data_IF_120238178645
#
_entry.id   IF_120238178645
#
_cell.length_a   1.000
_cell.length_b   1.000
_cell.length_c   1.000
_cell.angle_alpha   90.00
_cell.angle_beta   90.00
_cell.angle_gamma   90.00
#
_symmetry.space_group_name_H-M   'P 1'
#
loop_
_entity.id
_entity.type
_entity.pdbx_description
1 polymer ?
#
# COMPACT_ATOMS: atom_id res chain seq x y z
N UNK A 1 -22.00 -24.09 9.52
CA UNK A 1 -22.33 -23.13 8.75
C UNK A 1 -21.83 -22.04 8.65
N UNK A 2 -20.79 -22.68 7.73
CA UNK A 2 -19.75 -22.29 6.59
C UNK A 2 -19.88 -21.93 5.08
N UNK A 3 -21.09 -22.74 4.86
CA UNK A 3 -21.14 -22.95 3.23
C UNK A 3 -21.97 -22.13 2.64
N UNK A 4 -22.48 -21.03 3.29
CA UNK A 4 -22.63 -19.70 2.14
C UNK A 4 -21.95 -18.63 1.66
N UNK A 5 -20.80 -18.37 2.54
CA UNK A 5 -20.03 -17.91 1.74
C UNK A 5 -18.90 -17.74 0.56
N UNK A 6 -19.00 -18.92 -0.10
CA UNK A 6 -18.80 -19.58 -1.89
C UNK A 6 -19.95 -19.49 -2.37
N UNK A 7 -20.79 -19.89 -1.76
CA UNK A 7 -22.35 -19.59 -2.72
C UNK A 7 -22.53 -18.16 -3.12
N UNK A 8 -21.98 -16.87 -2.33
CA UNK A 8 -21.80 -15.82 -2.60
C UNK A 8 -21.06 -14.80 -3.72
N UNK A 9 -20.26 -15.80 -4.08
CA UNK A 9 -18.60 -15.33 -5.20
C UNK A 9 -18.77 -15.81 -6.33
N UNK A 10 -20.48 -16.62 -6.37
CA UNK A 10 -20.75 -17.13 -7.53
C UNK A 10 -22.44 -17.04 -7.96
N UNK A 11 -22.71 -16.40 -6.64
CA UNK A 11 -24.02 -15.77 -7.37
C UNK A 11 -24.31 -14.26 -7.23
N UNK A 12 -22.94 -13.56 -6.90
CA UNK A 12 -22.69 -12.33 -7.53
C UNK A 12 -22.43 -12.47 -8.72
N UNK A 13 -21.53 -13.41 -9.19
CA UNK A 13 -21.00 -13.11 -11.05
C UNK A 13 -22.29 -13.90 -11.38
N UNK A 14 -23.05 -14.77 -11.04
CA UNK A 14 -24.46 -15.40 -11.64
C UNK A 14 -25.31 -14.14 -11.98
N UNK A 15 -25.65 -13.37 -10.65
CA UNK A 15 -26.73 -12.69 -10.65
C UNK A 15 -26.20 -11.38 -11.71
N UNK A 16 -25.43 -11.01 -12.35
CA UNK A 16 -25.17 -10.34 -13.22
C UNK A 16 -25.02 -10.89 -14.58
N UNK A 17 -24.73 -12.02 -14.86
CA UNK A 17 -25.34 -12.53 -15.94
C UNK A 17 -26.69 -12.82 -15.98
N UNK A 18 -27.56 -12.95 -15.54
CA UNK A 18 -28.87 -12.98 -15.25
C UNK A 18 -29.57 -11.21 -15.34
N UNK A 19 -28.92 -10.69 -14.66
CA UNK A 19 -29.37 -9.15 -15.24
C UNK A 19 -29.07 -8.29 -16.80
N UNK A 20 -27.79 -9.15 -16.96
CA UNK A 20 -27.98 -8.95 -18.61
C UNK A 20 -28.43 -9.57 -20.05
N UNK A 21 -29.18 -10.45 -19.57
CA UNK A 21 -30.21 -11.53 -20.23
C UNK A 21 -31.50 -10.46 -20.61
N UNK A 22 -32.10 -9.56 -19.76
CA UNK A 22 -33.37 -8.78 -20.08
C UNK A 22 -33.47 -7.49 -20.67
N UNK A 23 -32.21 -7.45 -21.41
CA UNK A 23 -32.15 -6.20 -22.50
C UNK A 23 -31.49 -6.32 -23.52
N UNK A 24 -31.32 -6.57 -24.59
CA UNK A 24 -30.89 -7.07 -25.80
C UNK A 24 -32.13 -7.55 -26.72
N UNK A 25 -32.81 -6.63 -27.05
CA UNK A 25 -33.47 -6.37 -28.08
C UNK A 25 -32.63 -6.24 -29.23
N UNK A 26 -32.56 -7.01 -30.47
CA UNK A 26 -31.65 -6.55 -31.41
C UNK A 26 -29.68 -6.05 -31.47
N UNK A 27 -29.38 -7.41 -31.49
CA UNK A 27 -28.16 -7.09 -32.01
C UNK A 27 -27.56 -8.46 -33.26
N UNK A 28 -28.50 -9.34 -34.01
CA UNK A 28 -27.94 -9.89 -35.20
C UNK A 28 -26.66 -10.34 -35.79
N UNK A 29 -25.81 -9.19 -35.44
CA UNK A 29 -24.83 -8.82 -36.32
C UNK A 29 -23.29 -9.11 -35.46
N UNK A 30 -23.24 -9.41 -34.00
CA UNK A 30 -22.24 -9.62 -33.20
C UNK A 30 -21.60 -11.21 -33.66
N UNK A 31 -22.65 -12.14 -33.96
CA UNK A 31 -22.56 -13.64 -33.88
C UNK A 31 -21.26 -13.81 -34.81
N UNK A 32 -21.21 -13.27 -35.83
CA UNK A 32 -20.24 -13.62 -36.60
C UNK A 32 -19.12 -13.46 -37.18
N UNK A 33 -18.52 -12.25 -35.57
CA UNK A 33 -17.20 -11.85 -35.53
C UNK A 33 -16.54 -13.15 -34.39
N UNK A 34 -17.31 -13.36 -33.15
CA UNK A 34 -16.77 -14.01 -32.32
C UNK A 34 -16.69 -15.37 -32.87
N UNK A 35 -17.52 -15.93 -33.58
CA UNK A 35 -17.05 -17.83 -34.38
C UNK A 35 -15.67 -17.52 -35.16
N UNK A 36 -14.70 -17.01 -35.19
CA UNK A 36 -13.96 -16.85 -36.06
C UNK A 36 -12.55 -16.08 -35.43
N UNK A 37 -12.74 -16.00 -34.43
CA UNK A 37 -11.44 -16.13 -33.33
C UNK A 37 -11.01 -17.08 -32.04
N UNK A 38 -12.31 -17.64 -31.84
CA UNK A 38 -12.18 -19.10 -30.58
C UNK A 38 -12.92 -19.79 -31.56
N UNK A 39 -11.83 -21.09 -31.70
CA UNK A 39 -11.65 -22.70 -32.04
C UNK A 39 -12.19 -22.91 -31.12
N UNK A 40 -13.30 -23.91 -30.42
CA UNK A 40 -13.14 -24.38 -28.95
C UNK A 40 -12.49 -25.48 -29.49
N UNK A 41 -11.68 -25.46 -29.04
CA UNK A 41 -10.81 -26.94 -28.35
C UNK A 41 -11.85 -27.70 -27.46
N UNK A 42 -12.45 -28.72 -28.01
CA UNK A 42 -13.19 -29.87 -27.19
C UNK A 42 -12.52 -30.36 -26.36
N UNK A 43 -12.21 -29.27 -24.97
CA UNK A 43 -11.63 -30.44 -23.73
C UNK A 43 -13.16 -31.04 -23.39
N UNK A 44 -13.42 -31.94 -23.60
CA UNK A 44 -14.08 -32.62 -22.86
C UNK A 44 -14.64 -32.11 -21.05
N UNK A 45 -14.83 -31.35 -20.37
CA UNK A 45 -15.10 -31.17 -19.15
C UNK A 45 -15.75 -32.47 -18.93
N UNK A 46 -15.49 -33.54 -18.33
CA UNK A 46 -16.14 -34.83 -17.14
C UNK A 46 -16.20 -33.87 -15.88
N UNK A 47 -17.47 -34.85 -15.70
CA UNK A 47 -18.12 -34.12 -14.20
C UNK A 47 -17.07 -34.25 -13.15
N UNK A 48 -16.52 -32.99 -13.02
CA UNK A 48 -15.71 -32.18 -11.75
C UNK A 48 -16.80 -32.23 -10.60
N UNK A 49 -16.98 -33.24 -9.61
CA UNK A 49 -18.46 -32.25 -8.56
C UNK A 49 -17.60 -31.34 -8.09
N UNK A 50 -18.83 -29.97 -7.87
CA UNK A 50 -18.71 -29.03 -7.63
C UNK A 50 -18.33 -29.33 -5.94
N UNK A 51 -18.04 -30.17 -5.30
CA UNK A 51 -17.44 -30.38 -3.91
C UNK A 51 -16.07 -30.48 -3.78
N UNK A 52 -15.65 -31.35 -4.97
CA UNK A 52 -14.16 -31.51 -5.60
C UNK A 52 -13.66 -30.30 -5.69
N UNK A 53 -14.03 -29.31 -6.62
CA UNK A 53 -13.84 -27.76 -7.15
C UNK A 53 -13.71 -26.97 -5.77
N UNK A 54 -14.65 -26.94 -4.87
CA UNK A 54 -14.52 -26.25 -3.50
C UNK A 54 -13.56 -26.41 -2.54
N UNK A 55 -13.24 -27.69 -2.51
CA UNK A 55 -12.41 -28.10 -1.68
C UNK A 55 -10.93 -27.86 -2.26
N UNK A 56 -10.41 -27.94 -3.56
CA UNK A 56 -9.29 -27.43 -4.23
C UNK A 56 -9.13 -25.90 -3.86
N UNK A 57 -10.20 -25.52 -4.46
CA UNK A 57 -9.89 -23.85 -4.14
C UNK A 57 -9.93 -23.29 -2.66
N UNK A 58 -10.22 -24.51 -1.55
CA UNK A 58 -10.32 -24.02 -0.01
C UNK A 58 -8.89 -24.31 0.46
N UNK A 59 -8.00 -25.49 -0.66
CA UNK A 59 -7.23 -25.18 -0.12
C UNK A 59 -5.97 -24.68 -0.64
N UNK A 60 -6.30 -24.13 -2.44
CA UNK A 60 -5.48 -23.04 -2.55
C UNK A 60 -5.36 -21.69 -1.93
N UNK A 61 -6.39 -21.52 -0.98
CA UNK A 61 -6.66 -20.12 -0.27
C UNK A 61 -5.77 -20.22 0.91
N UNK A 62 -5.85 -21.55 1.28
CA UNK A 62 -5.16 -21.46 3.10
C UNK A 62 -3.48 -21.40 2.89
N UNK A 63 -3.27 -22.26 1.39
CA UNK A 63 -1.70 -22.27 0.99
C UNK A 63 -1.17 -21.40 0.77
N UNK A 64 -2.07 -20.18 0.02
CA UNK A 64 -1.13 -18.43 -0.29
C UNK A 64 -1.50 -17.89 0.89
N UNK A 65 -2.75 -18.34 1.55
CA UNK A 65 -2.38 -16.89 3.41
C UNK A 65 -1.28 -17.78 4.20
N UNK A 66 -1.59 -18.94 4.22
CA UNK A 66 -0.36 -19.33 4.99
C UNK A 66 1.27 -18.57 4.19
N UNK A 67 1.76 -19.20 2.75
CA UNK A 67 2.97 -18.58 2.71
C UNK A 67 3.06 -16.91 2.63
N UNK A 68 2.02 -16.53 2.47
CA UNK A 68 2.13 -15.05 2.96
C UNK A 68 2.39 -14.22 3.81
N UNK A 69 1.87 -15.11 5.20
CA UNK A 69 2.23 -15.09 6.73
C UNK A 69 3.52 -15.27 6.97
N UNK A 70 4.24 -16.28 6.08
CA UNK A 70 5.45 -16.56 5.94
C UNK A 70 7.00 -15.78 5.64
N UNK A 71 6.22 -15.10 4.62
CA UNK A 71 6.80 -14.28 3.80
C UNK A 71 6.95 -12.82 4.94
N UNK A 72 6.29 -12.39 5.30
CA UNK A 72 6.20 -10.89 5.94
C UNK A 72 6.96 -11.50 7.88
N UNK A 73 6.80 -12.49 7.89
CA UNK A 73 7.10 -13.18 8.63
C UNK A 73 8.68 -13.13 9.04
N UNK A 74 9.38 -13.50 8.08
CA UNK A 74 10.76 -13.84 7.36
C UNK A 74 11.07 -12.66 7.51
N UNK A 75 10.39 -11.76 6.57
CA UNK A 75 11.36 -10.45 6.74
C UNK A 75 11.91 -9.66 7.55
N UNK A 76 9.94 -9.76 8.33
CA UNK A 76 10.22 -9.38 9.70
C UNK A 76 11.13 -9.68 10.89
N UNK A 77 11.71 -11.24 10.83
CA UNK A 77 13.00 -11.79 11.68
C UNK A 77 13.87 -11.24 11.03
N UNK A 78 14.27 -11.25 9.88
CA UNK A 78 15.35 -10.58 8.86
C UNK A 78 15.54 -9.62 9.43
N UNK A 79 14.54 -8.04 8.97
CA UNK A 79 14.95 -7.38 9.37
C UNK A 79 15.65 -6.90 11.01
N UNK A 80 14.42 -7.76 12.01
CA UNK A 80 14.66 -7.72 13.30
C UNK A 80 16.61 -7.79 13.32
N UNK A 81 17.08 -9.12 13.43
CA UNK A 81 17.69 -9.62 13.63
C UNK A 81 19.27 -8.91 12.53
N UNK A 82 18.90 -8.31 11.75
CA UNK A 82 19.75 -7.19 10.70
C UNK A 82 20.19 -5.73 11.43
N UNK A 83 19.08 -5.17 11.92
CA UNK A 83 18.87 -4.03 13.01
C UNK A 83 19.45 -4.20 14.39
N UNK A 84 19.90 -5.06 14.36
CA UNK A 84 19.95 -5.19 16.02
C UNK A 84 21.86 -5.88 15.84
N UNK A 85 22.31 -6.35 15.07
CA UNK A 85 23.38 -7.15 14.56
C UNK A 85 24.30 -7.07 13.53
N UNK A 86 23.36 -6.33 12.50
CA UNK A 86 24.49 -6.37 11.37
C UNK A 86 24.45 -4.95 10.72
N UNK A 87 23.52 -3.96 11.79
CA UNK A 87 23.02 -2.65 10.96
C UNK A 87 25.03 -1.90 10.98
N UNK A 88 25.18 -1.10 10.03
CA UNK A 88 26.77 -0.20 9.95
C UNK A 88 26.55 0.77 11.38
N UNK A 89 27.87 0.57 11.55
CA UNK A 89 27.72 2.11 12.39
C UNK A 89 27.64 1.90 14.16
N UNK A 90 27.68 2.85 15.36
CA UNK A 90 26.89 3.51 16.57
C UNK A 90 25.63 4.63 16.30
N UNK A 91 25.41 3.81 16.95
CA UNK A 91 24.03 4.99 17.12
C UNK A 91 24.11 6.51 17.39
N UNK A 92 24.22 7.26 17.00
CA UNK A 92 24.46 9.44 17.26
C UNK A 92 22.94 9.34 17.53
N UNK A 93 23.10 9.71 19.21
CA UNK A 93 22.12 10.52 19.67
C UNK A 93 22.32 12.01 19.47
N UNK A 94 23.08 12.50 19.29
CA UNK A 94 22.94 13.58 19.08
C UNK A 94 23.02 14.22 17.77
N UNK A 95 23.34 13.39 16.32
CA UNK A 95 22.65 13.48 15.17
C UNK A 95 20.73 13.68 15.37
N UNK A 96 20.41 12.28 16.41
CA UNK A 96 19.03 12.28 16.52
C UNK A 96 18.49 13.83 16.92
N UNK A 97 19.20 14.48 18.15
CA UNK A 97 18.53 15.73 18.95
C UNK A 97 18.22 16.49 17.25
N UNK A 98 19.77 16.82 16.91
CA UNK A 98 19.47 17.78 15.59
C UNK A 98 18.69 17.75 14.69
N UNK A 99 18.58 16.32 14.06
CA UNK A 99 17.08 16.01 13.18
C UNK A 99 15.73 16.50 14.11
N UNK A 100 15.96 16.55 15.43
CA UNK A 100 13.83 16.47 16.26
C UNK A 100 14.37 18.54 16.42
N UNK A 101 15.40 18.78 16.68
CA UNK A 101 15.12 20.30 17.17
C UNK A 101 15.43 21.32 15.83
N UNK A 102 16.23 21.24 14.54
CA UNK A 102 16.16 21.88 13.42
C UNK A 102 16.38 21.06 12.38
N UNK A 103 15.22 20.53 11.68
CA UNK A 103 15.30 19.45 10.53
C UNK A 103 15.76 20.38 9.46
N UNK A 104 15.71 21.64 9.12
CA UNK A 104 15.51 22.69 8.47
C UNK A 104 17.17 23.17 8.44
N UNK A 105 18.18 22.70 9.15
CA UNK A 105 19.15 22.79 9.55
C UNK A 105 20.10 22.67 8.03
N UNK A 106 20.86 23.49 7.84
CA UNK A 106 21.68 23.25 6.67
C UNK A 106 22.81 22.15 6.93
N UNK A 107 23.01 21.87 7.90
CA UNK A 107 23.67 20.30 8.09
C UNK A 107 23.22 19.18 8.13
N UNK A 108 21.70 19.40 7.93
CA UNK A 108 21.03 17.79 8.03
C UNK A 108 21.02 17.57 6.79
N UNK A 109 20.90 16.25 5.87
CA UNK A 109 20.95 15.73 4.73
C UNK A 109 19.31 15.94 4.68
N UNK A 110 19.11 16.61 3.35
CA UNK A 110 17.10 16.82 2.85
C UNK A 110 16.92 15.73 2.39
N UNK A 111 17.79 14.32 1.97
CA UNK A 111 16.94 13.54 1.74
C UNK A 111 16.65 12.52 2.93
N UNK A 112 17.52 12.56 4.01
CA UNK A 112 17.05 11.66 5.26
C UNK A 112 16.17 12.14 5.96
N UNK A 113 15.96 13.79 5.79
CA UNK A 113 14.77 14.71 6.43
C UNK A 113 13.50 13.78 5.69
N UNK A 114 13.63 13.86 4.14
CA UNK A 114 12.31 13.01 3.69
C UNK A 114 12.23 11.46 4.17
N UNK A 115 13.19 11.13 4.22
CA UNK A 115 12.57 9.44 5.04
C UNK A 115 12.20 9.12 6.12
N UNK A 116 13.26 10.31 7.22
CA UNK A 116 12.64 10.17 8.16
C UNK A 116 10.84 10.78 8.60
N UNK A 117 10.60 11.87 8.08
CA UNK A 117 9.42 12.27 8.27
C UNK A 117 8.33 11.16 6.79
N UNK A 118 9.19 10.81 6.44
CA UNK A 118 8.02 9.87 5.72
C UNK A 118 7.90 8.29 6.36
N UNK A 119 8.34 7.88 6.98
CA UNK A 119 8.19 6.96 8.42
C UNK A 119 7.11 7.53 9.44
N UNK A 120 6.76 9.13 9.35
CA UNK A 120 5.43 9.34 9.97
C UNK A 120 3.93 9.02 9.05
N UNK A 121 4.40 9.32 7.59
CA UNK A 121 3.76 9.14 6.19
C UNK A 121 2.89 8.50 6.44
N UNK A 122 3.45 6.89 6.37
CA UNK A 122 3.74 5.56 5.98
C UNK A 122 2.22 4.75 7.08
N UNK A 123 2.79 5.18 8.35
CA UNK A 123 1.74 4.84 9.26
C UNK A 123 0.04 5.39 9.14
N UNK A 124 0.15 6.82 8.80
CA UNK A 124 -0.51 7.51 8.58
C UNK A 124 -1.35 6.62 7.30
N UNK A 125 -1.00 6.91 5.95
CA UNK A 125 -1.36 5.52 5.09
C UNK A 125 -1.77 4.73 5.34
N UNK A 126 -1.11 3.70 5.92
CA UNK A 126 -1.61 2.16 6.62
C UNK A 126 -2.80 2.54 7.51
N UNK A 127 -2.93 3.76 8.50
CA UNK A 127 -4.15 3.68 9.21
C UNK A 127 -5.21 4.02 8.30
N UNK A 128 -5.35 4.80 7.30
CA UNK A 128 -6.48 5.10 6.71
C UNK A 128 -6.82 3.84 5.18
N UNK A 129 -6.30 3.14 5.12
CA UNK A 129 -6.23 1.88 4.51
C UNK A 129 -6.85 0.37 5.94
N UNK A 130 -6.70 0.46 6.38
CA UNK A 130 -6.80 -0.61 7.84
C UNK A 130 -7.35 -0.23 8.35
N UNK A 131 -7.79 0.98 9.18
CA UNK A 131 -9.07 0.90 10.29
C UNK A 131 -10.37 1.02 9.79
N UNK A 132 -10.84 1.57 8.59
CA UNK A 132 -11.98 1.89 8.34
C UNK A 132 -12.67 0.17 7.97
N UNK A 133 -11.80 -1.04 8.14
CA UNK A 133 -12.53 -2.18 8.02
C UNK A 133 -12.45 -3.17 8.57
N UNK A 134 -11.54 -2.66 10.11
CA UNK A 134 -11.68 -3.38 10.94
C UNK A 134 -12.68 -4.39 11.02
N UNK A 135 -12.61 -5.40 11.84
CA UNK A 135 -14.31 -6.82 12.52
C UNK A 135 -14.06 -6.07 13.68
N UNK A 136 -14.77 -5.99 14.15
CA UNK A 136 -14.98 -6.28 15.95
C UNK A 136 -14.16 -7.53 16.23
N UNK A 137 -14.22 -8.52 15.86
CA UNK A 137 -13.75 -10.00 16.44
C UNK A 137 -12.54 -9.96 15.56
N UNK A 138 -12.18 -9.02 15.17
CA UNK A 138 -10.47 -9.15 14.58
C UNK A 138 -9.68 -8.05 15.60
N UNK A 139 -8.21 -8.56 15.18
CA UNK A 139 -6.77 -7.65 15.73
C UNK A 139 -7.34 -6.53 15.27
N UNK A 140 -6.99 -6.18 16.65
CA UNK A 140 -7.33 -4.39 16.67
C UNK A 140 -5.54 -3.52 16.17
N UNK A 141 -5.95 -3.11 14.85
CA UNK A 141 -4.64 -2.73 13.98
C UNK A 141 -4.73 -1.04 14.62
N UNK A 142 -4.71 -0.37 15.55
CA UNK A 142 -4.69 1.15 16.01
C UNK A 142 -2.95 1.42 17.08
N UNK A 143 -2.95 0.39 17.48
CA UNK A 143 -2.17 0.16 18.18
C UNK A 143 -0.77 -0.82 18.19
N UNK A 144 -0.81 -1.34 16.84
CA UNK A 144 0.19 -1.08 16.21
C UNK A 144 0.64 0.03 15.04
N UNK A 145 -0.58 0.68 14.76
CA UNK A 145 -0.25 1.80 13.57
C UNK A 145 0.08 2.74 14.95
N UNK A 146 -0.39 3.18 16.32
CA UNK A 146 0.27 3.96 16.62
C UNK A 146 2.00 3.98 17.08
N UNK A 147 2.30 2.96 17.87
CA UNK A 147 3.76 2.26 17.69
C UNK A 147 4.54 2.29 16.42
N UNK A 148 3.90 2.19 15.59
CA UNK A 148 4.77 2.32 14.37
C UNK A 148 4.96 3.37 13.76
N UNK A 149 4.57 4.65 14.30
CA UNK A 149 5.55 5.92 14.05
C UNK A 149 6.47 6.05 15.02
N UNK A 150 6.68 5.56 15.54
CA UNK A 150 8.30 5.27 16.54
C UNK A 150 9.15 4.27 15.76
N UNK A 151 8.53 2.69 15.87
CA UNK A 151 9.23 2.00 15.56
C UNK A 151 9.00 1.06 13.92
N UNK A 152 8.24 1.66 13.25
CA UNK A 152 7.66 1.42 11.85
C UNK A 152 7.49 0.35 11.46
N UNK A 153 8.32 -0.55 11.09
CA UNK A 153 7.87 -2.13 10.47
C UNK A 153 8.11 -3.04 11.68
N UNK A 154 8.68 -2.71 12.35
CA UNK A 154 9.30 -3.44 13.95
C UNK A 154 7.73 -3.80 14.79
N UNK A 155 6.74 -2.30 14.93
CA UNK A 155 5.61 -2.53 15.14
C UNK A 155 4.23 -3.24 14.13
N UNK A 156 4.50 -2.27 12.85
CA UNK A 156 3.70 -3.11 11.80
C UNK A 156 3.70 -4.22 11.37
N UNK A 157 5.03 -5.03 11.13
CA UNK A 157 5.02 -6.27 10.96
C UNK A 157 4.43 -7.66 11.47
N UNK A 158 4.01 -7.28 12.92
CA UNK A 158 3.41 -8.88 13.37
C UNK A 158 1.87 -8.34 13.35
N UNK A 159 1.15 -7.12 13.08
CA UNK A 159 0.37 -7.35 12.67
C UNK A 159 -0.03 -8.08 11.26
N UNK A 160 0.62 -7.41 10.57
CA UNK A 160 0.15 -7.33 9.40
C UNK A 160 0.81 -9.59 9.16
N UNK A 161 1.64 -9.69 9.30
CA UNK A 161 1.33 -11.58 9.80
C UNK A 161 0.14 -11.81 10.36
N UNK A 162 -0.40 -11.62 11.37
CA UNK A 162 -1.77 -11.78 12.24
C UNK A 162 -2.67 -11.38 11.39
N UNK A 163 -3.05 -10.39 10.57
CA UNK A 163 -4.05 -10.23 10.29
C UNK A 163 -4.31 -10.87 8.97
N UNK A 164 -5.87 -10.77 9.04
CA UNK A 164 -6.87 -11.35 7.39
C UNK A 164 -6.87 -10.92 6.58
N UNK A 165 -6.36 -10.64 5.13
CA UNK A 165 -6.58 -9.57 4.17
C UNK A 165 -8.00 -9.82 3.87
N UNK A 166 -8.99 -9.41 3.32
CA UNK A 166 -9.96 -9.05 2.92
C UNK A 166 -10.33 -8.56 1.59
N UNK A 167 -10.94 -10.04 0.50
CA UNK A 167 -11.00 -9.43 -0.84
C UNK A 167 -12.56 -9.53 -1.35
N UNK A 168 -13.45 -10.13 0.25
CA UNK A 168 -14.60 -10.06 -0.24
C UNK A 168 -15.48 -8.96 -0.11
N UNK A 169 -16.55 -8.20 -0.57
CA UNK A 169 -17.19 -7.45 -1.01
C UNK A 169 -17.85 -6.95 0.48
N UNK A 170 -17.67 -5.83 1.54
CA UNK A 170 -17.65 -5.42 2.79
C UNK A 170 -19.44 -5.39 2.79
N UNK A 171 -20.01 -5.66 3.70
CA UNK A 171 -21.16 -5.66 4.06
C UNK A 171 -21.32 -3.83 4.73
N UNK A 172 -22.41 -3.02 4.74
CA UNK A 172 -23.01 -2.12 4.85
C UNK A 172 -22.36 -1.53 6.38
N UNK A 173 -22.45 -2.41 6.80
CA UNK A 173 -22.77 -2.80 8.34
C UNK A 173 -21.61 -2.82 9.32
N UNK A 174 -20.79 -3.65 8.46
CA UNK A 174 -18.96 -3.89 8.53
C UNK A 174 -17.94 -2.63 8.55
N UNK A 175 -18.42 -1.71 7.92
CA UNK A 175 -17.69 -0.72 7.46
C UNK A 175 -17.83 0.81 8.73
N UNK A 176 -16.48 1.35 9.15
CA UNK A 176 -16.88 1.94 10.65
C UNK A 176 -15.66 3.72 9.73
N UNK A 177 -16.04 4.32 9.30
CA UNK A 177 -15.68 5.62 8.69
C UNK A 177 -14.61 6.05 10.07
N UNK A 178 -13.57 5.98 10.38
CA UNK A 178 -12.24 6.57 11.02
C UNK A 178 -12.01 8.19 10.61
N UNK A 179 -11.54 8.63 11.95
CA UNK A 179 -11.07 9.92 11.46
C UNK A 179 -9.79 9.85 10.52
N UNK A 180 -9.09 9.08 9.89
CA UNK A 180 -8.31 8.76 8.30
C UNK A 180 -9.68 9.19 7.23
N UNK A 181 -10.71 9.36 7.18
CA UNK A 181 -11.32 8.68 6.51
C UNK A 181 -12.28 10.51 6.08
N UNK A 182 -11.69 10.99 6.60
CA UNK A 182 -11.85 12.94 6.52
C UNK A 182 -11.31 13.26 5.36
N UNK A 183 -12.17 14.08 4.38
CA UNK A 183 -11.29 14.82 3.40
C UNK A 183 -10.18 15.72 3.88
N UNK A 184 -10.36 16.48 4.93
CA UNK A 184 -9.13 17.42 5.07
C UNK A 184 -7.55 16.21 5.49
N UNK A 185 -8.23 15.59 6.40
CA UNK A 185 -6.66 14.46 6.76
C UNK A 185 -6.03 14.02 5.47
N UNK A 186 -6.94 13.32 4.53
CA UNK A 186 -6.33 13.00 3.18
C UNK A 186 -5.51 14.17 2.44
N UNK A 187 -5.95 15.53 1.46
CA UNK A 187 -5.57 16.49 1.42
C UNK A 187 -4.53 16.96 2.47
N UNK A 188 -4.56 17.06 3.36
CA UNK A 188 -3.53 17.50 4.57
C UNK A 188 -1.97 16.16 4.34
N UNK A 189 -2.29 15.52 3.88
CA UNK A 189 -1.08 14.02 3.87
C UNK A 189 -0.69 14.07 2.36
N UNK A 190 -1.63 14.24 1.48
CA UNK A 190 -0.83 15.08 -0.18
C UNK A 190 -0.36 16.31 0.15
N UNK A 191 -0.66 17.42 0.63
CA UNK A 191 0.20 18.57 0.75
C UNK A 191 1.96 17.70 1.45
N UNK A 192 1.39 17.33 2.63
CA UNK A 192 2.40 17.21 3.23
C UNK A 192 3.80 16.61 2.56
N UNK A 193 3.01 15.63 2.40
CA UNK A 193 4.15 14.43 1.10
C UNK A 193 4.58 15.25 -0.18
N UNK A 194 4.07 16.33 -0.65
CA UNK A 194 4.36 16.98 -1.99
C UNK A 194 5.18 18.09 -1.45
N UNK A 195 5.12 18.62 0.09
CA UNK A 195 6.08 19.12 0.29
C UNK A 195 7.69 18.80 1.01
N UNK A 196 7.50 17.90 1.34
CA UNK A 196 8.77 16.69 1.89
C UNK A 196 9.63 16.21 0.56
N UNK A 197 8.71 16.08 -0.87
CA UNK A 197 9.39 15.70 -1.85
C UNK A 197 9.93 16.99 -2.53
N UNK A 198 9.23 18.60 -2.57
CA UNK A 198 9.74 19.48 -3.16
C UNK A 198 11.26 20.23 -1.80
N UNK A 199 11.04 19.53 -0.82
CA UNK A 199 12.41 19.95 0.34
C UNK A 199 13.15 18.72 -0.32
N UNK A 200 13.26 17.76 -0.15
CA UNK A 200 14.17 16.52 -0.91
C UNK A 200 14.73 16.85 -1.85
N UNK A 201 13.81 17.33 -2.93
CA UNK A 201 14.75 17.68 -4.69
C UNK A 201 15.46 19.26 -4.22
N UNK A 202 15.30 19.94 -3.07
CA UNK A 202 15.57 21.23 -2.60
C UNK A 202 15.11 22.47 -3.88
N UNK A 203 14.06 22.26 -4.44
CA UNK A 203 13.12 23.07 -5.36
C UNK A 203 12.70 24.19 -5.23
N UNK A 204 12.58 24.36 -3.59
CA UNK A 204 12.50 25.90 -3.09
C UNK A 204 13.35 25.91 -2.19
N UNK A 205 13.93 26.92 -2.19
CA UNK A 205 15.05 27.98 -1.57
C UNK A 205 14.15 28.72 -0.26
N UNK A 206 13.28 27.84 0.24
CA UNK A 206 13.26 28.48 1.77
C UNK A 206 14.34 28.82 2.91
N UNK A 207 15.53 28.93 2.42
CA UNK A 207 17.02 29.44 2.90
C UNK A 207 17.99 29.04 1.95
N UNK A 208 17.97 29.69 0.73
CA UNK A 208 19.01 29.68 0.18
C UNK A 208 20.11 30.88 0.59
N UNK A 209 21.01 29.90 1.61
CA UNK A 209 22.31 30.44 2.40
C UNK A 209 23.52 29.41 1.77
N UNK A 210 23.92 30.12 0.54
CA UNK A 210 25.30 29.69 -0.39
C UNK A 210 25.31 30.33 -1.42
N UNK A 211 26.33 31.23 -1.50
CA UNK A 211 27.13 32.02 -2.24
C UNK A 211 27.61 31.87 -3.62
N UNK A 212 26.95 30.61 -4.06
CA UNK A 212 27.91 29.66 -4.99
C UNK A 212 26.80 29.63 -6.03
N UNK A 213 27.02 30.43 -7.00
CA UNK A 213 26.11 30.56 -8.22
C UNK A 213 25.96 29.44 -8.89
N UNK A 214 26.19 28.16 -8.75
CA UNK A 214 26.30 26.72 -9.63
C UNK A 214 24.46 26.35 -9.80
N UNK A 215 24.52 26.01 -11.09
CA UNK A 215 22.62 25.80 -11.61
C UNK A 215 22.57 24.08 -10.44
N UNK A 216 21.27 24.52 -10.30
CA UNK A 216 20.11 23.39 -9.58
C UNK A 216 20.65 22.22 -9.88
N UNK A 217 21.33 21.49 -10.83
CA UNK A 217 21.49 20.19 -10.83
C UNK A 217 22.98 19.84 -10.00
N UNK A 218 23.93 20.69 -9.82
CA UNK A 218 25.47 20.19 -8.39
C UNK A 218 24.60 19.80 -7.41
N UNK A 219 23.77 19.89 -6.94
CA UNK A 219 22.96 19.87 -5.10
C UNK A 219 22.80 18.47 -4.79
N UNK A 220 21.83 17.95 -6.12
CA UNK A 220 21.51 16.91 -5.74
C UNK A 220 22.49 15.48 -5.62
N UNK A 221 22.96 15.51 -6.21
CA UNK A 221 24.79 14.60 -6.59
C UNK A 221 25.35 14.57 -5.37
N UNK A 222 25.95 15.64 -4.73
CA UNK A 222 26.37 16.21 -3.40
C UNK A 222 26.03 15.63 -2.63
N UNK A 223 24.23 16.12 -2.17
CA UNK A 223 23.41 15.47 -1.54
C UNK A 223 23.10 13.96 -1.11
N UNK A 224 22.81 13.18 -2.47
CA UNK A 224 23.27 11.95 -2.05
C UNK A 224 24.46 11.05 -1.92
N UNK A 225 25.51 11.84 -2.25
CA UNK A 225 26.94 11.07 -1.99
C UNK A 225 26.75 11.69 -0.48
N UNK A 226 26.55 12.25 0.64
CA UNK A 226 26.22 12.64 1.64
C UNK A 226 25.82 11.71 2.51
N UNK A 227 24.26 11.36 1.82
CA UNK A 227 23.75 10.60 2.05
C UNK A 227 24.39 9.15 2.28
N UNK A 228 24.45 8.68 1.51
CA UNK A 228 25.37 6.96 1.16
C UNK A 228 26.66 7.41 2.32
N UNK A 229 27.09 8.39 2.49
CA UNK A 229 28.50 8.26 3.69
C UNK A 229 27.34 8.04 4.85
N UNK A 230 26.13 8.90 4.99
CA UNK A 230 25.39 8.63 6.35
C UNK A 230 24.73 7.72 6.66
N UNK A 231 24.47 6.60 5.53
CA UNK A 231 23.59 5.64 5.36
C UNK A 231 25.13 4.41 5.29
N UNK A 232 26.36 4.48 5.60
CA UNK A 232 27.15 3.58 5.66
C UNK A 232 27.76 4.02 7.16
N UNK A 233 27.14 4.95 7.81
CA UNK A 233 28.06 5.44 9.19
C UNK A 233 27.42 5.31 9.99
N UNK A 234 26.10 5.89 10.08
CA UNK A 234 25.32 6.36 11.05
C UNK A 234 23.73 5.04 11.14
N UNK A 235 24.06 4.00 11.85
CA UNK A 235 23.12 3.21 12.42
C UNK A 235 21.27 3.61 12.19
N UNK A 236 21.42 4.57 13.01
CA UNK A 236 19.79 5.11 12.59
C UNK A 236 19.17 5.56 11.32
N UNK A 237 20.01 5.97 10.67
CA UNK A 237 20.02 6.45 9.35
C UNK A 237 19.89 5.47 8.50
N UNK A 238 20.61 4.45 8.58
CA UNK A 238 20.80 3.20 7.86
C UNK A 238 19.49 2.36 7.62
N UNK A 239 19.14 2.04 9.30
CA UNK A 239 18.18 1.08 9.79
C UNK A 239 16.44 1.62 9.23
N UNK A 240 16.78 3.20 9.58
CA UNK A 240 15.47 3.94 9.32
C UNK A 240 15.22 3.67 7.87
N UNK A 241 15.90 3.85 6.86
CA UNK A 241 16.13 3.90 5.54
C UNK A 241 15.69 2.47 4.67
N UNK A 242 16.28 1.41 5.88
CA UNK A 242 15.52 0.15 5.38
C UNK A 242 14.07 -0.16 5.44
N UNK A 243 13.79 0.22 6.41
CA UNK A 243 12.83 -0.23 7.01
C UNK A 243 11.63 1.04 6.38
N UNK A 244 11.69 2.33 5.92
CA UNK A 244 11.09 3.00 4.99
C UNK A 244 10.65 2.24 3.66
N UNK A 245 12.04 1.62 3.05
CA UNK A 245 11.19 0.59 1.76
C UNK A 245 10.73 -0.68 1.72
N UNK A 246 10.79 -1.12 3.86
CA UNK A 246 9.97 -2.12 3.60
C UNK A 246 8.62 -2.03 4.06
N UNK A 247 8.73 -1.01 4.66
CA UNK A 247 7.54 0.10 4.81
C UNK A 247 6.21 -0.02 3.47
N UNK A 248 6.84 0.74 2.71
CA UNK A 248 6.33 1.18 1.43
C UNK A 248 6.12 -0.18 0.39
N UNK A 249 7.06 -1.27 0.11
CA UNK A 249 6.54 -2.17 -0.17
C UNK A 249 5.56 -3.27 0.52
N UNK A 250 5.30 -3.25 1.90
CA UNK A 250 4.15 -3.53 2.19
C UNK A 250 3.27 -2.59 2.18
N UNK A 251 2.73 -1.80 1.90
CA UNK A 251 1.94 -0.85 1.69
C UNK A 251 1.31 -1.57 0.51
N UNK A 252 1.88 -2.02 -0.36
CA UNK A 252 0.78 -2.70 -2.04
C UNK A 252 0.09 -3.09 -1.64
N UNK A 253 -0.18 -4.41 -0.78
CA UNK A 253 -1.10 -5.33 0.00
C UNK A 253 -2.33 -4.53 0.77
N UNK A 254 -2.36 -3.83 1.25
CA UNK A 254 -3.44 -3.10 2.16
C UNK A 254 -3.94 -1.99 1.11
N UNK A 255 -3.07 -1.12 0.09
CA UNK A 255 -3.73 -0.54 -1.26
C UNK A 255 -4.32 -1.46 -2.01
N UNK A 256 -3.73 -2.41 -2.73
CA UNK A 256 -4.73 -3.51 -3.70
C UNK A 256 -5.77 -3.82 -2.87
N UNK A 257 -6.01 -4.07 -1.68
CA UNK A 257 -6.94 -4.31 -1.19
C UNK A 257 -8.29 -3.31 -0.98
N UNK A 258 -7.78 -2.07 -0.48
CA UNK A 258 -8.73 -1.25 -0.50
C UNK A 258 -9.50 -0.65 -2.22
N UNK A 259 -8.05 -0.76 -3.00
CA UNK A 259 -8.93 -0.48 -4.61
C UNK A 259 -9.97 -1.84 -4.86
N UNK A 260 -9.53 -2.81 -4.48
CA UNK A 260 -10.36 -4.30 -5.25
C UNK A 260 -12.15 -3.87 -4.13
N UNK A 261 -11.84 -3.58 -2.99
CA UNK A 261 -12.97 -3.32 -2.53
C UNK A 261 -14.06 -1.99 -2.87
N UNK A 262 -13.11 -1.03 -3.36
CA UNK A 262 -13.77 0.21 -4.15
C UNK A 262 -14.76 -0.21 -5.63
N UNK A 263 -14.00 -1.43 -5.85
CA UNK A 263 -14.67 -1.72 -7.35
C UNK A 263 -13.54 -0.83 -8.59
N UNK A 264 -12.69 -0.41 -8.06
CA UNK A 264 -11.62 0.33 -8.99
C UNK A 264 -11.23 -0.68 -10.25
N UNK A 265 -11.36 -1.97 -10.30
CA UNK A 265 -11.19 -2.85 -11.51
C UNK A 265 -12.59 -3.37 -12.12
N UNK A 266 -13.56 -2.63 -11.53
CA UNK A 266 -15.09 -3.08 -12.32
C UNK A 266 -15.48 -2.55 -13.69
N UNK A 267 -14.91 -1.24 -13.61
CA UNK A 267 -14.99 -0.59 -14.86
C UNK A 267 -13.82 -0.18 -15.59
N UNK A 268 -13.18 -1.22 -16.62
CA UNK A 268 -11.69 -0.67 -17.04
C UNK A 268 -11.32 0.80 -17.73
N UNK A 269 -11.37 1.71 -16.66
CA UNK A 269 -11.20 3.12 -17.29
C UNK A 269 -9.34 2.90 -17.03
N UNK A 270 -8.49 3.40 -17.75
CA UNK A 270 -7.38 3.55 -18.23
C UNK A 270 -6.84 4.18 -16.73
N UNK A 271 -7.61 5.13 -16.23
CA UNK A 271 -7.03 5.90 -15.11
C UNK A 271 -6.82 5.00 -13.78
N UNK A 272 -7.58 4.05 -13.53
CA UNK A 272 -7.46 2.79 -12.40
C UNK A 272 -6.26 1.96 -12.59
N UNK A 273 -6.08 1.67 -13.61
CA UNK A 273 -4.44 0.99 -14.14
C UNK A 273 -3.18 1.55 -13.65
N UNK A 274 -3.45 3.28 -14.15
CA UNK A 274 -2.43 4.05 -14.12
C UNK A 274 -1.90 4.75 -12.77
N UNK A 275 -3.30 4.60 -11.86
CA UNK A 275 -3.30 5.28 -10.27
C UNK A 275 -1.98 3.98 -9.90
N UNK A 276 -2.50 2.60 -9.95
CA UNK A 276 -1.96 1.81 -9.63
C UNK A 276 -0.56 1.49 -9.88
N UNK A 277 0.13 1.90 -11.00
CA UNK A 277 1.45 2.11 -11.46
C UNK A 277 2.14 2.83 -10.59
N UNK A 278 1.58 4.03 -10.61
CA UNK A 278 2.35 5.50 -10.30
C UNK A 278 2.03 5.49 -8.35
N UNK A 279 0.90 4.65 -8.12
CA UNK A 279 1.06 4.63 -6.57
C UNK A 279 2.45 3.05 -6.31
N UNK A 280 3.11 2.34 -7.57
CA UNK A 280 3.98 1.81 -7.29
C UNK A 280 5.04 2.53 -7.00
N UNK A 281 5.55 3.38 -8.49
CA UNK A 281 6.99 3.71 -8.73
C UNK A 281 6.86 5.00 -7.88
N UNK A 282 6.00 6.04 -7.67
CA UNK A 282 6.57 6.68 -6.70
C UNK A 282 6.13 6.28 -5.27
N UNK A 283 7.07 6.02 -4.10
CA UNK A 283 6.95 6.08 -2.99
C UNK A 283 5.91 7.60 -2.34
N UNK A 284 4.91 7.24 -1.09
CA UNK A 284 4.36 8.37 -0.62
C UNK A 284 3.30 9.01 -1.81
N UNK A 285 3.54 9.03 -2.85
CA UNK A 285 2.57 10.10 -3.62
C UNK A 285 1.79 9.67 -4.09
N UNK A 286 2.12 8.49 -5.02
CA UNK A 286 1.01 7.58 -5.62
C UNK A 286 -0.11 7.10 -4.50
N UNK A 287 0.37 6.67 -3.32
CA UNK A 287 -0.42 5.79 -2.70
C UNK A 287 -1.30 7.57 -1.63
N UNK A 288 -1.00 8.36 -1.50
CA UNK A 288 -1.31 9.73 -1.25
C UNK A 288 -2.36 10.11 -2.43
N UNK A 289 -2.33 10.33 -3.59
CA UNK A 289 -3.48 10.75 -4.90
C UNK A 289 -4.46 9.58 -4.86
N UNK A 290 -4.18 8.42 -4.91
CA UNK A 290 -4.72 7.01 -4.54
C UNK A 290 -6.18 7.58 -3.49
N UNK A 291 -5.40 7.55 -1.65
CA UNK A 291 -6.56 8.76 -1.12
C UNK A 291 -7.78 9.38 -1.13
N UNK A 292 -6.62 10.28 -2.07
CA UNK A 292 -7.84 11.56 -2.56
C UNK A 292 -8.66 11.05 -3.67
N UNK A 293 -8.44 10.62 -4.50
CA UNK A 293 -9.28 10.16 -5.51
C UNK A 293 -10.00 8.57 -5.30
N UNK A 294 -9.76 8.01 -4.26
CA UNK A 294 -10.69 6.58 -4.09
C UNK A 294 -12.27 6.93 -3.80
N UNK A 295 -12.80 6.37 -4.97
CA UNK A 295 -14.48 6.42 -4.42
C UNK A 295 -14.88 6.65 -2.88
N UNK A 296 -15.44 7.89 -2.74
CA UNK A 296 -16.16 7.68 -1.19
C UNK A 296 -17.05 6.08 -0.81
N UNK A 297 -17.37 5.08 0.03
CA UNK A 297 -17.93 4.21 0.39
C UNK A 297 -19.69 4.76 -0.13
N UNK A 298 -20.12 4.43 -1.41
CA UNK A 298 -21.22 4.79 -1.88
C UNK A 298 -22.50 4.11 -1.70
N UNK A 299 -23.49 4.28 -1.29
CA UNK A 299 -24.86 3.27 -0.68
C UNK A 299 -25.55 3.03 -2.14
N UNK A 300 -24.89 2.20 -2.73
CA UNK A 300 -25.74 1.45 -3.99
C UNK A 300 -26.15 0.28 -4.21
#
# INVERSE_FOLDING_TARGET
MIGEQIAFHSTCCLSRLYRYRKSCTNLTTIKTFYNKLFKPSKVCLRNISLTTLQSQVESNSKLVVSFRRLSIFSVWVSFLVYAFSFAPGSFDMEWLRRLISNPFDSQVNSIFVFIFNGLGVLPALYSSLLLPREKEDSLKAWPFLVVSFFLGFFALGPYLVLRKPRYSCLNKEEYRPTLTENSWFRYSLLIFVIVLYLFSFKIFPLHSTRADHLPWDISLVAEWDKYLQLFHTDRLVHVSSIDFVILCLFLVEPLFEDMKLRGFFRNSVLLDRWLWIVSWIVPLIGPSIYLCTRPQWNNK
#
